data_IF_634131359522
#
_entry.id   IF_634131359522
#
_cell.length_a   1.000
_cell.length_b   1.000
_cell.length_c   1.000
_cell.angle_alpha   90.00
_cell.angle_beta   90.00
_cell.angle_gamma   90.00
#
_symmetry.space_group_name_H-M   'P 1'
#
loop_
_entity.id
_entity.type
_entity.pdbx_description
1 polymer ?
#
# COMPACT_ATOMS: atom_id res chain seq x y z
N UNK A 1 16.59 -27.63 -38.13
CA UNK A 1 16.90 -26.13 -37.25
C UNK A 1 15.35 -25.43 -36.88
N UNK A 2 14.90 -25.68 -38.16
CA UNK A 2 13.67 -25.06 -37.85
C UNK A 2 12.65 -25.52 -37.01
N UNK A 3 12.47 -26.33 -36.67
CA UNK A 3 11.73 -27.20 -35.58
C UNK A 3 11.80 -26.56 -34.60
N UNK A 4 13.29 -26.09 -33.93
CA UNK A 4 13.20 -25.54 -32.43
C UNK A 4 13.06 -24.59 -32.14
N UNK A 5 13.07 -23.61 -32.74
CA UNK A 5 12.60 -21.84 -33.65
C UNK A 5 10.93 -22.13 -32.86
N UNK A 6 10.09 -23.16 -33.60
CA UNK A 6 8.74 -23.30 -33.82
C UNK A 6 8.51 -23.66 -32.55
N UNK A 7 9.41 -24.17 -32.06
CA UNK A 7 8.99 -25.21 -30.82
C UNK A 7 9.16 -24.30 -29.69
N UNK A 8 10.03 -23.50 -29.75
CA UNK A 8 10.39 -22.51 -28.74
C UNK A 8 8.99 -21.22 -28.49
N UNK A 9 9.17 -20.82 -29.73
CA UNK A 9 7.41 -19.89 -29.54
C UNK A 9 6.22 -20.53 -29.22
N UNK A 10 5.82 -21.74 -29.88
CA UNK A 10 4.56 -22.38 -29.44
C UNK A 10 4.40 -22.73 -27.75
N UNK A 11 5.64 -23.39 -27.30
CA UNK A 11 6.20 -23.39 -26.12
C UNK A 11 5.50 -22.17 -25.10
N UNK A 12 6.02 -21.23 -25.72
CA UNK A 12 6.05 -19.92 -24.66
C UNK A 12 4.73 -19.31 -24.75
N UNK A 13 3.93 -19.30 -26.20
CA UNK A 13 2.82 -19.40 -25.85
C UNK A 13 1.59 -20.30 -25.31
N UNK A 14 2.22 -21.41 -25.27
CA UNK A 14 1.13 -22.28 -24.44
C UNK A 14 1.43 -22.52 -22.88
N UNK A 15 2.52 -22.02 -22.55
CA UNK A 15 3.04 -22.46 -21.05
C UNK A 15 1.74 -22.60 -19.79
N UNK A 16 0.76 -21.63 -20.74
CA UNK A 16 -0.30 -20.70 -18.94
C UNK A 16 -1.47 -21.94 -19.80
N UNK A 17 -1.58 -22.83 -20.43
CA UNK A 17 -2.48 -23.34 -20.82
C UNK A 17 -2.63 -24.95 -20.40
N UNK A 18 -4.04 -24.90 -20.09
CA UNK A 18 -4.33 -26.70 -19.85
C UNK A 18 -4.05 -27.65 -20.47
N UNK A 19 -3.53 -29.11 -20.36
CA UNK A 19 -2.96 -30.17 -21.27
C UNK A 19 -3.65 -30.29 -22.45
N UNK A 20 -4.97 -30.21 -22.30
CA UNK A 20 -5.93 -30.40 -23.79
C UNK A 20 -6.08 -29.13 -24.69
N UNK A 21 -5.60 -28.34 -24.10
CA UNK A 21 -5.90 -26.93 -24.61
C UNK A 21 -4.17 -26.64 -25.55
N UNK A 22 -3.29 -27.20 -24.44
CA UNK A 22 -2.16 -26.78 -24.94
C UNK A 22 -2.06 -27.81 -25.94
N UNK A 23 -2.12 -28.94 -25.96
CA UNK A 23 -1.91 -29.70 -27.29
C UNK A 23 -2.75 -29.13 -28.57
N UNK A 24 -4.24 -28.78 -28.53
CA UNK A 24 -4.92 -28.41 -29.80
C UNK A 24 -4.28 -27.08 -30.53
N UNK A 25 -3.62 -25.88 -29.05
CA UNK A 25 -3.66 -24.71 -30.22
C UNK A 25 -2.16 -25.13 -30.37
N UNK A 26 -1.04 -25.82 -29.96
CA UNK A 26 0.22 -26.12 -30.41
C UNK A 26 0.04 -26.36 -31.89
N UNK A 27 -0.98 -27.63 -31.94
CA UNK A 27 -0.82 -28.03 -33.32
C UNK A 27 -1.71 -26.98 -34.36
N UNK A 28 -2.54 -26.58 -33.32
CA UNK A 28 -2.70 -25.00 -34.57
C UNK A 28 -1.86 -24.55 -35.09
N UNK A 29 -1.13 -23.91 -34.43
CA UNK A 29 0.00 -22.73 -34.18
C UNK A 29 0.77 -22.91 -34.98
N UNK A 30 1.38 -24.88 -35.30
CA UNK A 30 2.43 -25.33 -35.82
C UNK A 30 1.98 -25.37 -37.15
N UNK A 31 0.83 -25.59 -37.33
CA UNK A 31 0.61 -25.91 -38.74
C UNK A 31 0.65 -24.62 -39.57
N UNK A 32 0.31 -23.55 -38.59
CA UNK A 32 -0.40 -21.84 -39.39
C UNK A 32 1.33 -21.32 -39.76
N UNK A 33 2.30 -21.36 -38.53
CA UNK A 33 3.10 -21.15 -38.70
C UNK A 33 3.88 -21.78 -40.38
N UNK A 34 4.03 -22.88 -40.61
CA UNK A 34 4.57 -23.80 -41.16
C UNK A 34 4.08 -23.56 -42.94
N UNK A 35 2.38 -23.34 -42.76
CA UNK A 35 1.82 -22.66 -44.28
C UNK A 35 2.14 -21.37 -44.35
N UNK A 36 2.70 -20.11 -43.68
CA UNK A 36 2.96 -19.46 -43.39
C UNK A 36 4.15 -18.93 -44.07
N UNK A 37 5.22 -20.13 -43.50
CA UNK A 37 6.51 -20.27 -44.25
C UNK A 37 6.45 -20.61 -45.58
N UNK A 38 5.74 -21.85 -45.71
CA UNK A 38 5.81 -22.42 -47.35
C UNK A 38 5.10 -21.19 -48.29
N UNK A 39 4.05 -20.60 -47.69
CA UNK A 39 3.48 -20.01 -48.50
C UNK A 39 4.84 -18.23 -49.12
N UNK A 40 5.17 -18.23 -47.68
CA UNK A 40 6.69 -17.25 -48.10
C UNK A 40 7.90 -17.12 -49.06
N UNK A 41 8.08 -18.73 -48.68
CA UNK A 41 8.93 -19.16 -49.61
C UNK A 41 8.74 -19.24 -50.95
N UNK A 42 7.41 -19.79 -51.02
CA UNK A 42 7.08 -19.93 -52.84
C UNK A 42 7.08 -18.57 -53.44
N UNK A 43 6.69 -17.59 -52.28
CA UNK A 43 6.49 -16.03 -53.00
C UNK A 43 7.97 -15.68 -53.52
N UNK A 44 9.20 -15.60 -52.46
CA UNK A 44 10.84 -15.65 -52.73
C UNK A 44 11.44 -16.55 -53.76
N UNK A 45 10.70 -17.11 -54.25
CA UNK A 45 11.21 -18.74 -55.20
C UNK A 45 12.44 -19.59 -54.56
N UNK A 46 12.09 -19.36 -53.33
CA UNK A 46 13.36 -19.88 -52.45
C UNK A 46 12.86 -21.13 -51.36
N UNK A 47 13.93 -22.05 -50.97
CA UNK A 47 13.14 -23.05 -49.78
C UNK A 47 12.72 -22.37 -48.41
N UNK A 48 12.03 -23.29 -47.85
CA UNK A 48 11.65 -22.57 -46.12
C UNK A 48 13.31 -22.92 -45.19
N UNK A 49 13.80 -22.04 -44.95
CA UNK A 49 15.14 -21.93 -44.09
C UNK A 49 14.25 -21.00 -42.75
N UNK A 50 15.39 -21.18 -41.71
CA UNK A 50 14.97 -20.34 -40.61
C UNK A 50 15.10 -19.32 -40.21
N UNK A 51 15.23 -18.58 -41.29
CA UNK A 51 15.07 -17.06 -41.66
C UNK A 51 13.88 -16.68 -42.04
N UNK A 52 13.08 -17.41 -42.93
CA UNK A 52 11.36 -17.41 -43.40
C UNK A 52 10.74 -17.83 -41.81
N UNK A 53 10.97 -18.91 -41.30
CA UNK A 53 10.32 -18.87 -39.74
C UNK A 53 10.34 -18.09 -39.48
N UNK A 54 11.25 -17.24 -38.64
CA UNK A 54 11.62 -16.17 -37.99
C UNK A 54 10.81 -15.17 -38.16
N UNK A 55 10.90 -14.74 -39.52
CA UNK A 55 10.29 -13.50 -40.46
C UNK A 55 8.29 -13.96 -39.89
N UNK A 56 7.95 -15.23 -40.31
CA UNK A 56 6.50 -15.12 -39.97
C UNK A 56 6.26 -15.30 -38.69
N UNK A 57 7.25 -15.60 -37.64
CA UNK A 57 6.85 -15.85 -36.35
C UNK A 57 6.95 -14.47 -35.70
N UNK A 58 7.91 -13.55 -36.41
CA UNK A 58 8.12 -11.78 -36.34
C UNK A 58 7.05 -11.43 -36.68
N UNK A 59 6.30 -11.42 -37.71
CA UNK A 59 4.71 -11.27 -38.17
C UNK A 59 3.20 -11.25 -37.72
N UNK A 60 3.40 -12.37 -36.97
CA UNK A 60 2.44 -13.22 -35.45
C UNK A 60 2.68 -11.96 -34.61
N UNK A 61 3.57 -11.47 -34.11
CA UNK A 61 4.10 -11.04 -33.13
C UNK A 61 4.21 -11.88 -31.79
N UNK A 62 4.79 -10.56 -30.88
CA UNK A 62 4.95 -11.17 -29.18
C UNK A 62 4.19 -12.67 -28.94
N UNK A 63 4.89 -13.92 -28.50
CA UNK A 63 4.16 -14.67 -28.43
C UNK A 63 3.21 -14.66 -27.17
N UNK A 64 3.31 -13.59 -26.32
CA UNK A 64 2.42 -13.20 -25.15
C UNK A 64 0.90 -12.39 -25.66
N UNK A 65 0.94 -11.61 -26.75
CA UNK A 65 -0.22 -11.16 -27.05
C UNK A 65 -0.88 -12.31 -28.50
N UNK A 66 -0.35 -13.12 -28.83
CA UNK A 66 -1.00 -14.80 -29.69
C UNK A 66 -1.56 -15.66 -28.24
N UNK A 67 -0.96 -15.62 -27.41
CA UNK A 67 -1.76 -16.37 -25.62
C UNK A 67 -2.69 -15.61 -25.46
N UNK A 68 -3.02 -14.21 -25.91
CA UNK A 68 -3.84 -13.33 -25.03
C UNK A 68 -5.38 -13.62 -25.86
N UNK A 69 -4.95 -14.12 -27.30
CA UNK A 69 -6.03 -14.30 -28.28
C UNK A 69 -6.95 -15.71 -28.22
N UNK A 70 -6.22 -16.52 -26.79
CA UNK A 70 -6.68 -17.86 -26.61
C UNK A 70 -7.04 -17.94 -25.27
N UNK A 71 -8.38 -17.66 -24.93
CA UNK A 71 -9.11 -17.90 -23.60
C UNK A 71 -8.47 -19.27 -22.96
N UNK A 72 -7.85 -18.78 -22.02
CA UNK A 72 -8.02 -20.08 -21.27
C UNK A 72 -8.77 -19.95 -19.88
N UNK A 73 -9.14 -21.16 -19.45
CA UNK A 73 -10.18 -21.37 -18.21
C UNK A 73 -9.53 -20.41 -16.88
N UNK A 74 -8.05 -20.18 -16.89
CA UNK A 74 -7.38 -19.72 -16.01
C UNK A 74 -7.73 -17.76 -16.45
N UNK A 75 -8.39 -17.43 -17.54
CA UNK A 75 -8.58 -16.30 -17.74
C UNK A 75 -9.66 -16.12 -17.76
N UNK A 76 -10.91 -17.05 -17.36
CA UNK A 76 -12.43 -16.27 -17.46
C UNK A 76 -13.08 -16.52 -16.28
N UNK A 77 -12.14 -17.13 -15.23
CA UNK A 77 -12.07 -16.90 -13.58
C UNK A 77 -10.57 -16.82 -12.95
N UNK A 78 -10.36 -15.75 -13.06
CA UNK A 78 -8.90 -15.38 -12.37
C UNK A 78 -8.46 -15.66 -10.61
N UNK A 79 -9.32 -16.91 -10.76
CA UNK A 79 -9.01 -17.92 -9.17
C UNK A 79 -8.01 -17.22 -7.99
N UNK A 80 -6.90 -15.92 -8.42
CA UNK A 80 -6.10 -15.30 -7.57
C UNK A 80 -6.74 -14.82 -7.05
N UNK A 81 -7.55 -13.66 -7.02
CA UNK A 81 -8.49 -12.65 -6.74
C UNK A 81 -9.29 -13.10 -5.74
N UNK A 82 -10.05 -14.21 -6.42
CA UNK A 82 -11.25 -14.71 -5.17
C UNK A 82 -10.62 -15.61 -4.53
N UNK A 83 -9.38 -15.61 -4.28
CA UNK A 83 -8.69 -16.56 -3.22
C UNK A 83 -8.14 -15.53 -2.63
N UNK A 84 -7.72 -14.32 -2.45
CA UNK A 84 -7.21 -13.65 -1.72
C UNK A 84 -8.66 -13.12 -0.72
N UNK A 85 -9.55 -13.00 -2.03
CA UNK A 85 -11.04 -12.46 -0.97
C UNK A 85 -11.29 -13.57 -0.40
N UNK A 86 -11.69 -14.95 -0.06
CA UNK A 86 -11.55 -15.87 0.96
C UNK A 86 -10.83 -15.93 2.37
N UNK A 87 -9.19 -15.51 1.21
CA UNK A 87 -8.34 -15.77 2.65
C UNK A 87 -8.37 -14.44 3.98
N UNK A 88 -8.89 -13.35 2.88
CA UNK A 88 -9.53 -11.95 3.73
C UNK A 88 -11.04 -12.33 4.63
N UNK A 89 -11.73 -13.07 3.95
CA UNK A 89 -12.97 -13.25 4.88
C UNK A 89 -12.52 -13.91 5.76
N UNK A 90 -11.49 -15.52 5.93
CA UNK A 90 -11.21 -16.31 6.92
C UNK A 90 -10.24 -15.27 7.87
N UNK A 91 -9.66 -14.49 7.56
CA UNK A 91 -8.97 -13.65 8.31
C UNK A 91 -10.01 -12.82 9.31
N UNK A 92 -11.26 -12.18 8.75
CA UNK A 92 -11.98 -11.37 9.28
C UNK A 92 -12.54 -12.55 10.35
N UNK A 93 -12.73 -13.82 10.05
CA UNK A 93 -13.52 -14.89 10.92
C UNK A 93 -12.83 -15.11 12.34
N UNK A 94 -11.70 -15.13 12.19
CA UNK A 94 -11.19 -15.30 13.19
C UNK A 94 -10.68 -14.21 13.88
N UNK A 95 -10.73 -12.88 13.20
CA UNK A 95 -10.27 -11.76 14.58
C UNK A 95 -11.77 -11.78 15.18
N UNK A 96 -13.15 -11.75 14.84
CA UNK A 96 -14.50 -12.58 15.19
C UNK A 96 -14.48 -13.54 16.11
N UNK A 97 -13.61 -14.53 15.82
CA UNK A 97 -13.90 -15.56 16.70
C UNK A 97 -12.84 -15.20 18.32
N UNK A 98 -12.26 -14.29 17.96
CA UNK A 98 -10.79 -13.79 18.80
C UNK A 98 -11.86 -12.99 20.03
N UNK A 99 -12.98 -12.54 19.14
CA UNK A 99 -13.71 -11.28 19.95
C UNK A 99 -14.83 -12.05 20.66
N UNK A 100 -15.47 -13.17 20.11
CA UNK A 100 -16.17 -13.79 20.76
C UNK A 100 -15.80 -14.39 21.99
N UNK A 101 -14.55 -15.12 21.90
CA UNK A 101 -14.02 -15.50 22.94
C UNK A 101 -13.68 -14.75 23.80
N UNK A 102 -13.21 -13.65 23.88
CA UNK A 102 -12.73 -12.44 24.79
C UNK A 102 -14.18 -12.11 25.44
N UNK A 103 -14.83 -11.74 24.54
CA UNK A 103 -16.33 -11.88 25.19
C UNK A 103 -17.02 -12.58 26.22
N UNK A 104 -16.97 -14.10 25.92
CA UNK A 104 -17.47 -15.05 26.11
C UNK A 104 -16.95 -15.16 27.34
N UNK A 105 -15.12 -15.11 27.80
CA UNK A 105 -14.62 -15.19 28.76
C UNK A 105 -14.78 -14.13 29.68
N UNK A 106 -15.23 -12.90 29.37
CA UNK A 106 -15.79 -11.34 29.99
C UNK A 106 -17.25 -11.66 30.41
N UNK A 107 -18.11 -12.15 29.90
CA UNK A 107 -19.46 -13.22 30.04
C UNK A 107 -19.57 -13.85 31.86
N UNK A 108 -18.42 -14.93 31.62
CA UNK A 108 -17.89 -15.96 32.52
C UNK A 108 -17.43 -15.17 34.26
N UNK A 109 -16.73 -13.95 34.04
CA UNK A 109 -15.79 -13.27 34.85
C UNK A 109 -16.41 -11.86 35.63
N UNK A 110 -17.24 -11.73 34.79
CA UNK A 110 -18.15 -10.46 34.87
C UNK A 110 -19.59 -10.55 34.38
N UNK A 111 -20.55 -11.57 35.29
CA UNK A 111 -21.97 -11.34 34.00
C UNK A 111 -22.72 -10.28 34.23
N UNK A 112 -22.59 -9.77 35.76
CA UNK A 112 -23.25 -8.24 35.65
C UNK A 112 -22.71 -7.09 34.63
N UNK A 113 -21.93 -7.27 33.68
CA UNK A 113 -21.69 -6.26 32.77
C UNK A 113 -22.36 -6.55 31.59
N UNK A 114 -22.45 -7.70 31.36
CA UNK A 114 -23.36 -8.05 29.72
C UNK A 114 -24.66 -8.77 29.91
N UNK A 115 -25.06 -8.96 30.80
CA UNK A 115 -26.63 -9.52 31.06
C UNK A 115 -27.22 -8.31 30.26
N UNK A 116 -27.17 -6.81 29.93
CA UNK A 116 -28.24 -6.48 29.08
C UNK A 116 -27.48 -5.84 27.75
N UNK A 117 -26.44 -6.06 28.07
CA UNK A 117 -25.52 -5.66 26.92
C UNK A 117 -24.95 -6.59 25.70
N UNK A 118 -25.33 -7.62 26.00
CA UNK A 118 -24.58 -8.98 25.23
C UNK A 118 -25.05 -9.40 23.67
N UNK A 119 -26.38 -9.00 23.78
CA UNK A 119 -27.37 -8.84 22.47
C UNK A 119 -27.01 -8.10 21.69
N UNK A 120 -26.50 -6.90 22.22
CA UNK A 120 -26.48 -5.19 21.67
C UNK A 120 -24.72 -6.01 20.95
N UNK A 121 -24.05 -6.31 21.84
CA UNK A 121 -22.54 -6.79 21.62
C UNK A 121 -22.60 -7.81 20.29
N UNK A 122 -23.05 -8.73 20.53
CA UNK A 122 -23.07 -9.66 19.32
C UNK A 122 -23.78 -9.42 17.96
N UNK A 123 -25.30 -8.25 18.28
CA UNK A 123 -25.72 -7.65 16.81
C UNK A 123 -24.76 -6.94 16.56
N UNK A 124 -24.09 -6.02 17.16
CA UNK A 124 -23.13 -5.30 16.43
C UNK A 124 -21.58 -5.80 16.14
N UNK A 125 -21.47 -6.55 16.41
CA UNK A 125 -20.22 -7.40 15.71
C UNK A 125 -20.97 -8.49 14.34
N UNK A 126 -21.98 -8.89 14.32
CA UNK A 126 -22.69 -9.74 13.19
C UNK A 126 -23.03 -7.88 12.33
N UNK A 127 -23.26 -6.90 12.57
CA UNK A 127 -23.30 -6.27 12.01
C UNK A 127 -22.54 -5.29 11.29
N UNK A 128 -21.14 -5.17 12.27
CA UNK A 128 -20.19 -5.02 11.32
C UNK A 128 -19.32 -5.87 11.05
N UNK A 129 -19.66 -7.39 10.98
CA UNK A 129 -19.03 -8.68 9.52
C UNK A 129 -19.53 -8.33 8.45
N UNK A 130 -20.68 -8.11 8.36
CA UNK A 130 -21.41 -7.78 7.22
C UNK A 130 -20.87 -6.68 6.47
N UNK A 131 -21.08 -5.33 7.18
CA UNK A 131 -20.62 -4.02 6.80
C UNK A 131 -19.13 -4.18 5.95
N UNK A 132 -18.20 -5.03 6.88
CA UNK A 132 -16.71 -4.99 6.57
C UNK A 132 -16.39 -5.90 5.28
N UNK A 133 -17.41 -7.59 5.10
CA UNK A 133 -17.88 -8.20 4.23
C UNK A 133 -17.80 -7.54 2.71
N UNK A 134 -19.28 -6.49 2.99
CA UNK A 134 -19.79 -5.82 1.87
C UNK A 134 -18.60 -4.75 1.33
N UNK A 135 -17.99 -4.14 2.28
CA UNK A 135 -16.52 -3.15 1.79
C UNK A 135 -15.83 -4.04 1.12
N UNK A 136 -15.59 -5.13 1.85
CA UNK A 136 -14.48 -5.70 0.78
C UNK A 136 -14.64 -6.39 -0.57
N UNK A 137 -16.09 -6.67 -0.61
CA UNK A 137 -16.09 -7.16 -1.83
C UNK A 137 -16.46 -6.13 -2.90
N UNK A 138 -17.13 -4.60 -2.02
CA UNK A 138 -17.15 -3.79 -3.35
C UNK A 138 -15.28 -3.35 -3.67
N UNK A 139 -14.39 -3.04 -2.41
CA UNK A 139 -13.30 -3.17 -2.94
C UNK A 139 -12.57 -4.43 -4.09
N UNK A 140 -12.46 -5.08 -3.68
CA UNK A 140 -12.58 -6.45 -4.48
C UNK A 140 -13.12 -6.06 -6.38
N UNK A 141 -14.83 -6.00 -6.38
CA UNK A 141 -15.21 -5.77 -7.38
C UNK A 141 -14.86 -4.00 -7.92
N UNK A 142 -14.09 -3.42 -7.32
CA UNK A 142 -13.71 -1.97 -7.81
C UNK A 142 -12.16 -2.33 -8.53
N UNK A 143 -11.34 -3.44 -7.35
CA UNK A 143 -9.86 -3.76 -8.02
C UNK A 143 -10.09 -4.52 -9.53
N UNK A 144 -11.38 -5.21 -9.57
CA UNK A 144 -11.31 -6.46 -10.68
C UNK A 144 -11.74 -5.48 -12.26
N UNK A 145 -12.64 -4.25 -11.78
CA UNK A 145 -13.27 -3.59 -12.91
C UNK A 145 -12.01 -2.66 -13.06
N UNK A 146 -11.27 -1.90 -12.13
CA UNK A 146 -9.88 -1.03 -12.46
C UNK A 146 -8.78 -2.33 -13.49
N UNK A 147 -8.39 -3.40 -13.18
CA UNK A 147 -7.45 -4.60 -13.60
C UNK A 147 -8.00 -4.76 -15.02
N UNK A 148 -9.46 -5.35 -15.51
CA UNK A 148 -10.16 -5.23 -16.85
C UNK A 148 -9.70 -4.52 -17.33
N UNK A 149 -9.65 -3.21 -17.43
CA UNK A 149 -10.02 -1.93 -18.22
C UNK A 149 -8.78 -1.27 -18.51
N UNK A 150 -7.56 -0.97 -17.24
CA UNK A 150 -7.16 -0.06 -17.26
C UNK A 150 -4.86 -0.59 -16.83
N UNK A 151 -5.12 -1.65 -16.59
CA UNK A 151 -3.83 -2.65 -15.90
C UNK A 151 -2.48 -2.11 -16.95
N UNK A 152 -3.18 -2.34 -17.77
CA UNK A 152 -1.76 -2.38 -19.17
C UNK A 152 -0.94 -1.31 -19.15
N UNK A 153 -1.51 0.23 -19.48
CA UNK A 153 -0.70 1.13 -19.64
C UNK A 153 0.04 2.19 -18.11
N UNK A 154 -0.82 1.63 -17.32
CA UNK A 154 -0.98 2.26 -15.61
C UNK A 154 0.26 1.80 -15.31
N UNK A 155 0.86 0.37 -14.69
CA UNK A 155 1.76 -0.24 -14.29
C UNK A 155 3.01 0.52 -15.23
N UNK A 156 3.57 0.79 -16.35
CA UNK A 156 4.65 1.58 -16.33
C UNK A 156 4.78 2.71 -15.63
N UNK A 157 3.56 3.43 -15.53
CA UNK A 157 3.53 4.81 -15.00
C UNK A 157 3.88 4.53 -13.97
N UNK A 158 3.25 3.83 -12.95
CA UNK A 158 3.39 3.48 -11.30
C UNK A 158 4.41 3.31 -10.95
N UNK A 159 5.35 2.39 -11.76
CA UNK A 159 6.47 1.98 -11.48
C UNK A 159 7.68 3.40 -11.50
N UNK A 160 7.08 3.85 -12.67
CA UNK A 160 8.08 5.12 -12.59
C UNK A 160 8.11 5.88 -11.45
N UNK A 161 6.53 6.17 -11.15
CA UNK A 161 6.06 7.06 -10.06
C UNK A 161 6.67 6.36 -8.23
N UNK A 162 6.81 4.98 -8.58
CA UNK A 162 7.44 4.75 -7.28
C UNK A 162 8.98 4.78 -7.22
N UNK A 163 9.54 4.67 -8.28
CA UNK A 163 10.79 4.59 -7.94
C UNK A 163 11.11 5.95 -7.92
N UNK A 164 10.12 6.94 -8.59
CA UNK A 164 10.54 8.52 -8.32
C UNK A 164 9.92 9.08 -6.80
N UNK A 165 9.27 8.33 -5.97
CA UNK A 165 8.62 8.39 -4.77
C UNK A 165 9.81 7.99 -3.98
N UNK A 166 10.30 6.51 -3.78
CA UNK A 166 11.48 6.14 -3.28
C UNK A 166 12.84 6.74 -3.23
N UNK A 167 13.21 7.70 -4.10
CA UNK A 167 14.20 8.43 -4.31
C UNK A 167 14.27 8.94 -3.48
N UNK A 168 14.72 8.95 -1.90
CA UNK A 168 15.06 10.04 -0.92
C UNK A 168 15.65 11.65 -1.40
N UNK A 169 16.00 11.89 -3.16
CA UNK A 169 16.54 12.95 -3.45
C UNK A 169 15.44 13.98 -4.31
N UNK A 170 14.14 12.62 -4.77
CA UNK A 170 13.54 13.66 -5.58
C UNK A 170 12.42 14.46 -5.81
N UNK A 171 12.78 15.43 -6.73
CA UNK A 171 11.67 16.89 -6.53
C UNK A 171 10.33 16.42 -5.88
N UNK A 172 9.96 15.20 -6.75
CA UNK A 172 8.04 14.86 -6.71
C UNK A 172 7.94 14.92 -5.20
N UNK A 173 8.35 13.77 -4.75
CA UNK A 173 8.60 13.16 -3.41
C UNK A 173 8.90 14.20 -2.24
N UNK A 174 9.75 15.15 -2.83
CA UNK A 174 10.27 16.29 -1.50
C UNK A 174 8.61 17.61 -1.81
N UNK A 175 8.74 17.76 -3.07
CA UNK A 175 7.10 18.22 -3.70
C UNK A 175 5.73 18.10 -2.53
N UNK A 176 5.47 17.05 -2.80
CA UNK A 176 4.50 15.94 -2.24
C UNK A 176 4.78 15.97 -0.40
N UNK A 177 5.42 16.05 -0.05
CA UNK A 177 6.02 16.33 1.86
C UNK A 177 5.60 17.55 2.02
N UNK A 178 6.21 18.45 1.06
CA UNK A 178 6.10 19.76 1.84
C UNK A 178 4.49 20.32 1.36
N UNK A 179 3.78 19.86 0.37
CA UNK A 179 2.35 20.41 0.10
C UNK A 179 1.78 19.72 1.03
N UNK A 180 1.88 18.74 1.55
CA UNK A 180 1.17 17.87 2.80
C UNK A 180 1.67 18.41 3.75
N UNK A 181 2.77 19.34 4.53
CA UNK A 181 3.18 19.70 5.68
C UNK A 181 2.52 20.66 5.60
N UNK A 182 2.66 21.55 4.57
CA UNK A 182 1.91 22.69 4.44
C UNK A 182 -0.02 22.83 4.65
N UNK A 183 -0.33 22.03 4.21
CA UNK A 183 -2.02 21.52 4.23
C UNK A 183 -2.02 21.39 6.07
N UNK A 184 -1.00 20.11 6.36
CA UNK A 184 -1.31 20.02 7.42
C UNK A 184 -1.23 21.35 8.78
N UNK A 185 -0.41 21.67 8.42
CA UNK A 185 -0.06 23.37 9.13
C UNK A 185 -1.18 24.03 9.45
N UNK A 186 -1.68 24.58 7.81
CA UNK A 186 -3.05 25.22 7.78
C UNK A 186 -4.38 24.51 8.26
N UNK A 187 -4.47 23.65 8.15
CA UNK A 187 -5.39 22.47 8.97
C UNK A 187 -5.59 22.77 10.65
N UNK A 188 -4.25 22.45 11.20
CA UNK A 188 -4.27 22.71 12.49
C UNK A 188 -4.35 23.56 13.03
N UNK A 189 -3.77 24.84 12.38
CA UNK A 189 -4.25 26.52 13.08
C UNK A 189 -5.58 26.64 12.71
N UNK A 190 -6.31 26.10 11.58
CA UNK A 190 -7.41 26.78 11.55
C UNK A 190 -8.59 26.09 12.77
N UNK A 191 -8.31 24.61 12.80
CA UNK A 191 -9.62 24.06 13.27
C UNK A 191 -8.98 23.13 14.73
N UNK A 192 -7.62 23.03 15.05
CA UNK A 192 -7.40 23.00 16.44
C UNK A 192 -8.79 22.90 17.60
N UNK A 193 -9.20 24.45 17.76
CA UNK A 193 -9.67 24.68 18.91
C UNK A 193 -11.74 24.52 18.37
N UNK A 194 -11.66 24.06 17.29
CA UNK A 194 -12.91 23.52 16.62
C UNK A 194 -13.39 22.26 16.73
N UNK A 195 -12.67 21.36 17.13
CA UNK A 195 -13.05 19.53 16.41
C UNK A 195 -14.03 19.45 17.27
N UNK A 196 -15.23 19.23 17.45
CA UNK A 196 -16.05 18.45 17.90
C UNK A 196 -15.70 17.07 18.15
N UNK A 197 -16.06 16.37 19.57
CA UNK A 197 -15.89 14.78 20.45
C UNK A 197 -16.92 14.50 21.14
N UNK A 198 -17.11 13.28 20.96
CA UNK A 198 -18.20 12.76 21.65
C UNK A 198 -17.87 12.82 23.05
N UNK A 199 -18.36 13.27 24.25
CA UNK A 199 -17.74 13.17 25.43
C UNK A 199 -18.05 11.91 26.28
N UNK A 200 -19.15 10.78 25.62
CA UNK A 200 -19.35 9.65 26.29
C UNK A 200 -20.23 8.90 25.43
N UNK A 201 -20.14 7.38 25.43
CA UNK A 201 -21.07 6.58 24.36
C UNK A 201 -21.71 5.58 24.81
N UNK A 202 -22.59 7.09 26.01
CA UNK A 202 -23.66 6.69 27.00
C UNK A 202 -24.79 6.94 26.35
N UNK A 203 -25.75 7.42 27.24
CA UNK A 203 -27.24 7.55 26.84
C UNK A 203 -27.90 8.64 26.88
N UNK A 204 -26.62 10.23 26.94
CA UNK A 204 -26.68 11.20 26.53
C UNK A 204 -25.56 11.88 25.86
N UNK A 205 -25.20 11.32 24.25
CA UNK A 205 -24.65 11.71 23.83
C UNK A 205 -24.07 13.15 23.12
N UNK A 206 -22.92 13.90 24.41
CA UNK A 206 -23.06 15.53 24.37
C UNK A 206 -21.67 15.62 23.36
N UNK A 207 -21.76 16.03 22.88
CA UNK A 207 -20.57 16.94 22.15
C UNK A 207 -19.91 18.34 22.07
N UNK A 208 -18.66 17.90 22.76
CA UNK A 208 -17.30 18.89 22.98
C UNK A 208 -16.39 19.20 22.63
N UNK A 209 -15.75 19.88 22.58
CA UNK A 209 -14.17 19.93 22.07
C UNK A 209 -13.73 18.73 22.56
N UNK A 210 -12.64 18.50 21.59
CA UNK A 210 -11.60 17.44 21.68
C UNK A 210 -10.38 18.07 22.90
N UNK A 211 -10.09 19.03 22.49
CA UNK A 211 -9.17 19.74 22.62
C UNK A 211 -8.96 20.66 24.05
N UNK A 212 -8.00 21.10 24.80
CA UNK A 212 -8.29 21.88 25.70
C UNK A 212 -8.19 23.54 25.10
N UNK A 213 -7.98 24.52 26.04
CA UNK A 213 -7.54 25.69 25.46
C UNK A 213 -5.96 25.71 25.76
N UNK A 214 -5.37 24.73 26.36
CA UNK A 214 -3.96 24.71 27.04
C UNK A 214 -3.30 23.87 26.03
N UNK A 215 -3.82 23.53 24.58
CA UNK A 215 -3.04 22.96 23.68
C UNK A 215 -2.91 23.91 22.87
N UNK A 216 -3.55 25.18 22.99
CA UNK A 216 -3.10 26.45 22.77
C UNK A 216 -1.65 26.77 22.31
N UNK A 217 -0.97 26.03 23.32
CA UNK A 217 0.40 26.28 23.95
C UNK A 217 1.99 25.47 23.12
N UNK A 218 1.16 24.70 22.42
CA UNK A 218 1.50 23.64 21.52
C UNK A 218 1.73 24.23 20.63
N UNK A 219 0.53 24.84 19.79
CA UNK A 219 0.82 24.96 18.49
C UNK A 219 2.17 26.00 17.74
N UNK A 220 2.28 26.82 18.16
CA UNK A 220 3.46 26.96 17.93
C UNK A 220 4.90 26.53 18.02
N UNK A 221 5.01 25.65 18.93
CA UNK A 221 6.34 24.07 18.93
C UNK A 221 5.86 23.39 17.67
N UNK A 222 5.11 23.07 17.32
CA UNK A 222 4.19 22.20 15.90
C UNK A 222 4.54 23.02 14.84
N UNK A 223 4.02 24.31 14.72
CA UNK A 223 4.15 24.77 13.80
C UNK A 223 5.63 25.24 13.53
N UNK A 224 6.34 25.41 14.38
CA UNK A 224 7.99 25.62 14.25
C UNK A 224 9.11 24.16 13.31
N UNK A 225 8.17 22.84 14.15
CA UNK A 225 8.58 21.94 13.81
C UNK A 225 8.35 21.47 12.09
N UNK A 226 6.85 21.92 12.18
CA UNK A 226 6.34 21.49 10.63
C UNK A 226 7.59 22.80 9.65
N UNK A 227 7.68 23.85 9.85
CA UNK A 227 8.38 25.06 9.25
C UNK A 227 9.82 23.97 9.24
N UNK A 228 10.02 23.88 9.89
CA UNK A 228 12.11 23.33 9.99
C UNK A 228 12.00 21.93 9.36
N UNK A 229 10.74 21.47 9.55
CA UNK A 229 10.66 19.71 8.46
C UNK A 229 10.74 20.38 7.03
N UNK A 230 10.26 21.30 6.73
CA UNK A 230 10.17 21.68 5.15
C UNK A 230 11.08 22.40 4.79
N UNK A 231 12.15 22.87 5.88
CA UNK A 231 13.57 23.63 5.61
C UNK A 231 14.35 22.10 5.15
N UNK A 232 14.38 21.10 6.02
CA UNK A 232 14.96 20.09 5.73
C UNK A 232 14.84 19.28 4.81
N UNK A 233 13.56 19.04 3.77
CA UNK A 233 13.01 18.31 3.11
C UNK A 233 13.80 19.51 1.47
N UNK A 234 13.79 20.58 2.01
CA UNK A 234 14.39 21.54 0.59
C UNK A 234 15.97 21.38 0.90
N UNK A 235 16.59 20.78 1.89
CA UNK A 235 17.75 20.43 1.95
C UNK A 235 18.15 19.85 1.22
N UNK A 236 17.91 18.71 0.66
CA UNK A 236 17.63 17.60 0.48
C UNK A 236 18.13 17.64 -1.32
N UNK A 237 17.23 18.75 -1.19
CA UNK A 237 17.53 19.70 -2.84
C UNK A 237 19.16 20.14 -3.58
N UNK A 238 19.16 20.67 -2.12
CA UNK A 238 20.14 21.76 -2.00
C UNK A 238 21.53 21.10 -1.62
N UNK A 239 21.82 19.94 -1.32
CA UNK A 239 22.89 19.52 -0.88
C UNK A 239 23.29 18.34 -1.73
N UNK A 240 24.21 17.90 -2.20
CA UNK A 240 24.64 16.60 -2.81
C UNK A 240 25.06 15.57 -1.83
N UNK A 241 25.03 16.48 -0.47
CA UNK A 241 25.13 15.35 0.09
C UNK A 241 23.92 14.65 1.65
N UNK A 242 23.48 13.59 1.12
CA UNK A 242 22.37 13.14 1.49
C UNK A 242 22.22 12.60 2.64
N UNK A 243 23.16 12.40 3.59
CA UNK A 243 23.00 12.42 5.07
C UNK A 243 22.76 13.31 5.65
N UNK A 244 23.39 14.50 5.74
CA UNK A 244 23.30 15.61 6.43
C UNK A 244 21.52 16.14 6.51
N UNK A 245 20.84 16.23 5.67
CA UNK A 245 18.89 16.32 5.43
C UNK A 245 18.60 14.85 6.35
N UNK A 246 19.33 13.99 6.45
CA UNK A 246 18.54 12.51 6.73
C UNK A 246 19.03 12.43 8.11
N UNK A 247 20.11 13.23 8.75
CA UNK A 247 20.25 13.19 10.08
C UNK A 247 19.36 13.95 10.78
N UNK A 248 18.97 15.24 9.69
CA UNK A 248 18.46 16.14 10.68
C UNK A 248 16.72 15.49 10.68
N UNK A 249 16.32 14.58 9.62
CA UNK A 249 15.21 14.02 9.73
C UNK A 249 14.79 13.17 10.77
N UNK A 250 16.14 12.43 11.06
CA UNK A 250 16.27 11.66 12.59
C UNK A 250 16.30 12.19 13.61
N UNK A 251 16.74 13.61 13.91
CA UNK A 251 16.40 14.38 14.88
C UNK A 251 15.13 15.49 15.01
N UNK A 252 14.34 15.89 14.00
CA UNK A 252 13.63 15.92 13.98
C UNK A 252 11.69 14.95 14.45
N UNK A 253 12.42 13.82 14.07
CA UNK A 253 11.53 12.54 15.03
C UNK A 253 11.83 12.43 16.21
N UNK A 254 13.05 12.74 17.06
CA UNK A 254 13.17 12.43 18.09
C UNK A 254 12.61 13.54 18.76
N UNK A 255 12.84 14.79 18.59
CA UNK A 255 11.83 16.61 18.90
C UNK A 255 10.98 16.07 18.66
N UNK A 256 9.71 15.30 17.72
CA UNK A 256 8.72 15.33 17.69
C UNK A 256 7.79 13.75 18.71
N UNK A 257 8.64 13.07 18.80
CA UNK A 257 8.76 12.30 20.00
C UNK A 257 8.39 12.71 21.18
N UNK A 258 9.52 13.41 21.59
CA UNK A 258 9.23 14.67 22.95
C UNK A 258 9.02 15.48 22.99
N UNK A 259 7.79 16.24 21.74
CA UNK A 259 6.87 16.30 22.10
C UNK A 259 5.41 16.01 22.51
N UNK A 260 5.07 15.23 21.62
CA UNK A 260 4.30 13.72 22.14
C UNK A 260 4.31 13.23 23.31
N UNK A 261 5.94 13.06 23.97
CA UNK A 261 5.61 12.88 25.63
C UNK A 261 5.91 14.35 25.96
N UNK A 262 5.65 15.41 26.11
CA UNK A 262 5.11 16.99 26.79
C UNK A 262 3.81 16.50 26.56
N UNK A 263 3.11 16.00 25.75
CA UNK A 263 1.50 16.50 25.46
C UNK A 263 0.69 15.45 26.41
N UNK A 264 1.26 14.15 26.46
CA UNK A 264 0.99 13.23 27.12
C UNK A 264 1.05 13.38 28.60
N UNK A 265 2.11 14.22 28.85
CA UNK A 265 2.34 14.40 30.46
C UNK A 265 1.61 15.70 31.08
N UNK A 266 1.47 16.92 29.71
CA UNK A 266 0.46 18.23 30.34
C UNK A 266 -1.30 17.49 29.91
N UNK A 267 -1.53 16.56 28.98
CA UNK A 267 -2.70 15.71 28.30
C UNK A 267 -3.80 17.37 28.61
N UNK A 268 -3.35 17.95 27.46
CA UNK A 268 -3.96 19.29 26.81
C UNK A 268 -5.72 19.09 26.03
N UNK A 269 -6.22 17.64 26.89
CA UNK A 269 -7.83 17.47 26.38
C UNK A 269 -8.59 18.00 27.22
N UNK A 270 -9.88 18.13 26.51
CA UNK A 270 -10.82 18.47 27.22
C UNK A 270 -11.21 17.58 28.68
N UNK A 271 -11.38 17.98 29.69
CA UNK A 271 -11.23 17.19 30.80
C UNK A 271 -12.84 16.93 31.23
N UNK A 272 -14.24 17.08 30.58
CA UNK A 272 -15.22 16.58 29.95
C UNK A 272 -15.25 14.95 29.39
N UNK A 273 -14.40 14.95 28.82
CA UNK A 273 -13.86 13.53 28.09
C UNK A 273 -14.67 12.36 29.27
N UNK A 274 -15.22 11.10 28.89
CA UNK A 274 -14.96 10.28 29.83
C UNK A 274 -14.12 9.53 30.16
N UNK A 275 -13.52 8.89 31.31
CA UNK A 275 -12.34 8.11 31.60
C UNK A 275 -11.90 7.20 30.64
N UNK A 276 -13.02 6.61 30.16
CA UNK A 276 -12.69 5.47 28.76
C UNK A 276 -11.91 5.75 28.05
N UNK A 277 -12.20 7.38 26.98
CA UNK A 277 -12.25 7.86 26.09
C UNK A 277 -10.49 8.81 26.97
N UNK A 278 -10.54 9.25 27.37
CA UNK A 278 -9.52 9.77 27.75
C UNK A 278 -8.32 8.97 28.11
N UNK A 279 -8.43 7.47 28.71
CA UNK A 279 -7.16 6.69 28.43
C UNK A 279 -6.97 5.87 26.97
N UNK A 280 -7.98 5.86 26.12
CA UNK A 280 -7.87 5.78 24.96
C UNK A 280 -7.03 6.49 24.07
N UNK A 281 -7.16 8.11 24.22
CA UNK A 281 -6.35 9.23 24.02
C UNK A 281 -4.92 8.78 24.65
N UNK A 282 -4.55 8.84 25.68
CA UNK A 282 -3.32 8.19 26.31
C UNK A 282 -2.97 7.50 25.35
N UNK A 283 -3.33 5.87 25.25
CA UNK A 283 -2.79 4.70 24.62
C UNK A 283 -2.37 5.27 23.14
N UNK A 284 -3.08 5.69 22.69
CA UNK A 284 -2.95 6.34 20.58
C UNK A 284 -2.08 7.25 21.19
N UNK A 285 -1.61 8.17 21.94
CA UNK A 285 -0.59 9.05 22.05
C UNK A 285 1.06 8.45 22.08
N UNK A 286 0.75 7.46 23.12
CA UNK A 286 1.79 5.96 23.37
C UNK A 286 2.32 5.46 22.27
N UNK A 287 1.34 5.40 21.17
CA UNK A 287 1.51 4.28 20.28
C UNK A 287 2.37 5.45 18.91
N UNK A 288 1.86 6.59 19.30
CA UNK A 288 2.47 7.54 18.38
C UNK A 288 3.94 8.10 19.28
N UNK A 289 4.08 7.83 20.07
CA UNK A 289 5.38 8.22 20.41
C UNK A 289 6.60 7.25 20.26
N UNK A 290 6.05 5.82 20.22
CA UNK A 290 6.75 4.61 19.62
C UNK A 290 6.89 4.58 18.30
N UNK A 291 5.79 4.88 17.52
CA UNK A 291 6.52 4.97 15.78
C UNK A 291 7.44 5.76 15.40
N UNK A 292 7.36 7.45 16.17
CA UNK A 292 8.05 8.44 15.68
C UNK A 292 9.72 8.09 16.48
N UNK A 293 9.46 6.95 17.68
CA UNK A 293 11.15 6.69 17.94
C UNK A 293 11.71 5.42 17.41
N UNK A 294 10.76 4.50 16.20
CA UNK A 294 10.45 3.77 15.82
C UNK A 294 11.12 4.56 13.85
N UNK A 295 10.77 5.17 13.58
CA UNK A 295 10.79 6.10 12.40
C UNK A 295 12.11 6.86 12.65
N UNK A 296 12.58 7.62 13.66
CA UNK A 296 13.90 7.89 14.15
C UNK A 296 15.08 6.65 13.74
N UNK A 297 14.66 5.61 14.61
CA UNK A 297 16.09 4.81 14.47
C UNK A 297 16.35 4.46 13.05
N UNK A 298 15.01 4.23 12.16
CA UNK A 298 15.29 3.77 10.98
C UNK A 298 16.04 5.19 10.11
N UNK A 299 15.59 5.69 10.25
CA UNK A 299 16.40 6.96 9.38
C UNK A 299 17.74 7.46 10.27
N UNK A 300 18.44 7.17 11.61
CA UNK A 300 20.03 7.07 11.86
C UNK A 300 20.27 5.99 11.24
N UNK A 301 19.25 4.47 11.03
CA UNK A 301 20.08 3.70 9.96
C UNK A 301 20.45 3.92 8.75
N UNK A 302 19.27 4.38 8.26
CA UNK A 302 19.90 4.65 6.73
C UNK A 302 20.51 5.83 6.93
N UNK A 303 20.87 6.96 7.39
CA UNK A 303 22.05 7.87 7.74
C UNK A 303 23.33 7.53 7.62
N UNK A 304 23.62 6.54 8.69
CA UNK A 304 24.77 5.91 8.85
C UNK A 304 25.20 4.61 7.70
N UNK A 305 24.40 4.37 7.03
CA UNK A 305 24.45 3.40 5.86
C UNK A 305 24.60 4.10 4.66
N UNK A 306 23.82 5.78 4.45
CA UNK A 306 24.49 6.67 3.46
C UNK A 306 26.04 7.49 3.89
N UNK A 307 26.60 7.45 5.38
CA UNK A 307 27.63 8.22 5.62
C UNK A 307 28.81 6.87 5.09
N UNK A 308 28.57 5.69 5.25
CA UNK A 308 29.32 4.75 5.16
C UNK A 308 29.90 4.58 3.72
N UNK A 309 28.64 4.61 2.60
CA UNK A 309 28.76 4.31 1.48
C UNK A 309 29.45 5.67 0.55
N UNK A 310 29.61 6.34 1.01
CA UNK A 310 29.53 8.08 0.63
C UNK A 310 30.86 7.52 0.87
N UNK A 311 31.44 7.74 2.08
CA UNK A 311 33.04 7.58 2.48
C UNK A 311 33.71 6.22 1.98
N UNK A 312 33.54 5.14 2.20
CA UNK A 312 33.80 4.05 1.75
C UNK A 312 33.80 2.96 0.15
N UNK A 313 32.40 4.29 -0.38
CA UNK A 313 32.07 3.26 -1.56
C UNK A 313 33.31 3.30 -2.87
N UNK A 314 32.96 2.00 -3.78
CA UNK A 314 34.61 1.94 -4.73
C UNK A 314 34.53 2.97 -5.46
N UNK A 315 33.79 4.06 -5.66
CA UNK A 315 34.17 5.57 -6.59
C UNK A 315 34.78 6.28 -5.58
N UNK A 316 35.68 6.72 -4.27
CA UNK A 316 36.23 7.44 -3.27
C UNK A 316 37.80 7.40 -3.41
N UNK A 317 38.16 6.38 -4.50
CA UNK A 317 39.63 6.28 -4.29
C UNK A 317 39.54 6.32 -6.37
N UNK A 318 39.14 8.10 -6.27
CA UNK A 318 39.43 8.85 -7.74
C UNK A 318 40.22 9.99 -7.49
#
# INVERSE_FOLDING_TARGET
MNEKIIDDYVNEVTKEMGAKQRDEVARELRTHILDGADALAAERGTIVDDAIVGEVIANMGPARKVAALYPTPATFLGMKELKGMWDAIKALGGIVLAFLLVAGVLWVVAPDVLNNEMIQVIKGIIGALALAIAVIAVIFAAMYFYESRLKVPYEARLQRLEKSLNDAGSPLKIGITVAGTIIWLALLNIFWAKVPFLASFGDDPQFVLLLSPDFGGFVPVINLIGVVTIAVQLLYLALRQKWIPSLLEAALAVVSALLFVWILAAFPFNPELSGGIQSGIKVVVAIVIVLNLFDAAKKLWQTGQLFLHQQFGPGSAA
#
